data_IF_994648125645
#
_entry.id   IF_994648125645
#
_cell.length_a   1.000
_cell.length_b   1.000
_cell.length_c   1.000
_cell.angle_alpha   90.00
_cell.angle_beta   90.00
_cell.angle_gamma   90.00
#
_symmetry.space_group_name_H-M   'P 1'
#
loop_
_entity.id
_entity.type
_entity.pdbx_description
1 polymer ?
#
# COMPACT_ATOMS: atom_id res chain seq x y z
N UNK A 1 -2.97 -9.04 34.59
CA UNK A 1 -3.98 -8.54 33.29
C UNK A 1 -2.74 -8.46 32.59
N UNK A 2 -2.19 -9.75 32.00
CA UNK A 2 -1.46 -9.32 30.89
C UNK A 2 -2.25 -10.08 29.63
N UNK A 3 -3.35 -9.43 29.03
CA UNK A 3 -3.94 -9.74 27.89
C UNK A 3 -3.07 -9.55 26.78
N UNK A 4 -2.91 -11.25 26.52
CA UNK A 4 -1.73 -11.45 25.14
C UNK A 4 -2.97 -11.34 24.21
N UNK A 5 -3.32 -10.54 23.78
CA UNK A 5 -4.38 -10.20 22.43
C UNK A 5 -3.37 -10.80 21.55
N UNK A 6 -3.85 -11.83 20.95
CA UNK A 6 -3.13 -12.09 19.69
C UNK A 6 -2.99 -10.97 18.46
N UNK A 7 -1.31 -11.08 18.19
CA UNK A 7 -1.29 -10.25 17.20
C UNK A 7 -1.44 -11.15 16.11
N UNK A 8 -2.98 -10.84 15.92
CA UNK A 8 -3.53 -11.03 14.20
C UNK A 8 -2.40 -10.93 13.52
N UNK A 9 -1.53 -11.08 13.20
CA UNK A 9 -0.32 -11.48 11.66
C UNK A 9 -1.35 -10.70 11.01
N UNK A 10 -0.64 -8.94 11.09
CA UNK A 10 -1.47 -8.38 10.49
C UNK A 10 -0.72 -8.29 8.65
N UNK A 11 -1.87 -9.18 8.17
CA UNK A 11 -1.30 -9.74 6.70
C UNK A 11 -1.15 -8.63 5.91
N UNK A 12 -0.53 -7.57 5.43
CA UNK A 12 -0.16 -6.75 4.85
C UNK A 12 0.27 -7.44 2.66
N UNK A 13 -1.07 -6.65 1.92
CA UNK A 13 -1.14 -7.15 0.66
C UNK A 13 -0.41 -5.72 0.25
N UNK A 14 0.26 -6.36 -1.23
CA UNK A 14 0.96 -5.23 -2.06
C UNK A 14 -0.17 -4.53 -3.44
N UNK A 15 -0.31 -3.58 -3.28
CA UNK A 15 -1.27 -2.53 -4.06
C UNK A 15 -0.36 -1.72 -4.56
N UNK A 16 -0.97 -2.07 -6.19
CA UNK A 16 -0.27 -0.84 -7.51
C UNK A 16 -1.09 0.47 -7.07
N UNK A 17 -0.48 1.63 -7.14
CA UNK A 17 -1.13 3.04 -6.98
C UNK A 17 -1.47 2.88 -8.44
N UNK A 18 -2.96 3.19 -8.42
CA UNK A 18 -2.93 3.76 -10.03
C UNK A 18 -3.56 5.42 -10.19
N UNK A 19 -3.62 6.28 -8.85
CA UNK A 19 -3.80 7.04 -8.55
C UNK A 19 -2.93 8.11 -7.77
N UNK A 20 -2.27 9.67 -8.25
CA UNK A 20 -1.60 10.03 -7.24
C UNK A 20 -2.31 10.51 -6.17
N UNK A 21 -1.79 9.68 -4.95
CA UNK A 21 -2.88 10.51 -3.81
C UNK A 21 -1.86 9.87 -2.38
N UNK A 22 -2.50 10.82 -1.08
CA UNK A 22 -1.69 10.36 -0.09
C UNK A 22 -2.61 9.17 0.87
N UNK A 23 -1.42 7.97 0.92
CA UNK A 23 -1.63 6.69 1.65
C UNK A 23 -1.01 6.60 2.64
N UNK A 24 -1.93 6.38 3.76
CA UNK A 24 -1.45 6.27 5.10
C UNK A 24 -0.43 7.58 5.57
N UNK A 25 -0.84 8.93 5.38
CA UNK A 25 -0.25 10.01 5.03
C UNK A 25 1.05 10.72 4.31
N UNK A 26 1.42 9.10 3.48
CA UNK A 26 2.41 9.44 2.65
C UNK A 26 1.86 10.05 1.35
N UNK A 27 2.32 10.64 0.29
CA UNK A 27 1.79 10.93 -0.96
C UNK A 27 2.73 10.10 -1.75
N UNK A 28 2.15 9.11 -2.47
CA UNK A 28 2.53 7.71 -3.20
C UNK A 28 1.95 8.60 -4.99
N UNK A 29 2.56 8.31 -5.98
CA UNK A 29 2.35 8.08 -7.43
C UNK A 29 1.92 6.91 -7.98
N UNK A 30 1.24 6.91 -9.25
CA UNK A 30 0.95 6.11 -9.82
C UNK A 30 2.22 5.43 -10.38
N UNK A 31 1.95 4.07 -10.30
CA UNK A 31 2.87 2.83 -9.98
C UNK A 31 4.22 2.48 -9.52
N UNK A 32 3.97 3.02 -8.15
CA UNK A 32 4.41 3.37 -6.61
C UNK A 32 3.41 1.56 -6.44
N UNK A 33 4.14 0.86 -5.48
CA UNK A 33 3.81 -0.25 -4.98
C UNK A 33 3.40 -0.07 -3.72
N UNK A 34 2.52 -0.41 -3.05
CA UNK A 34 2.60 -0.02 -1.53
C UNK A 34 1.63 -1.38 -0.40
N UNK A 35 2.19 -1.45 0.39
CA UNK A 35 2.06 -2.58 1.29
C UNK A 35 1.05 -2.34 2.38
N UNK A 36 0.00 -2.44 2.51
CA UNK A 36 -1.48 -2.21 2.93
C UNK A 36 -2.28 -3.16 3.81
N UNK A 37 -2.81 -3.24 4.79
CA UNK A 37 -3.75 -4.16 5.12
C UNK A 37 -4.84 -4.27 4.25
N UNK A 38 -5.62 -5.10 4.28
CA UNK A 38 -7.00 -5.55 3.87
C UNK A 38 -7.62 -4.39 4.17
N UNK A 39 -8.13 -3.52 5.48
CA UNK A 39 -8.97 -2.87 6.09
C UNK A 39 -8.36 -0.98 5.68
N UNK A 40 -7.03 -1.00 5.54
CA UNK A 40 -6.87 -0.03 4.47
C UNK A 40 -6.87 -0.08 3.20
N UNK A 41 -6.64 -1.17 2.51
CA UNK A 41 -6.93 -1.05 1.39
C UNK A 41 -8.14 -0.29 0.59
N UNK A 42 -9.43 -0.98 1.46
CA UNK A 42 -11.13 -1.06 1.23
C UNK A 42 -10.99 0.38 1.02
N UNK A 43 -10.63 1.08 1.68
CA UNK A 43 -11.00 2.99 1.40
C UNK A 43 -10.45 3.26 0.22
N UNK A 44 -9.67 2.44 -0.55
CA UNK A 44 -8.73 2.81 -1.47
C UNK A 44 -8.80 1.68 -2.98
N UNK A 45 -9.98 0.80 -3.11
CA UNK A 45 -10.02 -0.34 -3.69
C UNK A 45 -11.43 -0.19 -4.18
N UNK A 46 -12.38 -0.56 -5.16
CA UNK A 46 -13.89 -0.06 -5.64
C UNK A 46 -14.10 -1.46 -4.99
N UNK A 47 -15.17 -0.79 -4.37
CA UNK A 47 -16.44 0.23 -4.83
C UNK A 47 -16.27 1.44 -4.12
N UNK A 48 -15.48 1.10 -2.99
CA UNK A 48 -15.78 2.23 -1.61
C UNK A 48 -14.42 3.64 -2.53
N UNK A 49 -13.39 2.97 -2.94
CA UNK A 49 -12.14 3.83 -3.47
C UNK A 49 -11.87 3.71 -4.74
N UNK A 50 -10.71 4.29 -4.83
CA UNK A 50 -10.37 4.20 -6.53
C UNK A 50 -8.97 4.77 -6.36
N UNK A 51 -7.64 4.42 -7.41
CA UNK A 51 -6.70 4.85 -7.12
C UNK A 51 -5.53 3.39 -6.45
N UNK A 52 -5.84 2.89 -5.87
CA UNK A 52 -5.14 0.95 -5.63
C UNK A 52 -5.54 -0.21 -6.78
N UNK A 53 -4.48 -0.93 -6.69
CA UNK A 53 -5.18 -2.33 -7.13
C UNK A 53 -3.96 -3.74 -6.70
N UNK A 54 -4.94 -4.67 -6.38
CA UNK A 54 -4.05 -5.65 -5.80
C UNK A 54 -3.04 -6.22 -6.49
N UNK A 55 -1.64 -5.95 -6.33
CA UNK A 55 -0.69 -6.76 -6.82
C UNK A 55 -0.94 -8.02 -6.93
N UNK A 56 -1.77 -8.82 -7.82
CA UNK A 56 -1.93 -9.62 -7.84
C UNK A 56 -2.62 -10.57 -8.63
N UNK A 57 -3.22 -9.91 -9.95
CA UNK A 57 -4.18 -10.42 -10.34
C UNK A 57 -3.26 -10.48 -11.34
N UNK A 58 -2.00 -10.39 -11.92
CA UNK A 58 -1.39 -10.49 -12.94
C UNK A 58 0.10 -10.04 -12.99
N UNK A 59 0.75 -11.15 -12.28
CA UNK A 59 2.56 -11.25 -12.46
C UNK A 59 3.80 -10.23 -11.72
N UNK A 60 4.10 -11.58 -10.63
CA UNK A 60 5.18 -11.32 -10.49
C UNK A 60 5.99 -9.96 -10.35
N UNK A 61 6.18 -9.10 -9.12
CA UNK A 61 7.68 -8.53 -9.02
C UNK A 61 9.13 -8.66 -9.79
N UNK A 62 9.02 -7.10 -10.33
CA UNK A 62 10.10 -6.64 -11.22
C UNK A 62 10.11 -4.93 -10.92
N UNK A 63 11.20 -4.97 -10.41
CA UNK A 63 12.18 -3.50 -9.94
C UNK A 63 10.91 -2.27 -10.48
N UNK A 64 10.73 -1.52 -9.13
CA UNK A 64 10.42 0.30 -9.52
C UNK A 64 10.75 0.70 -7.84
N UNK A 65 11.51 1.86 -7.00
CA UNK A 65 12.36 2.39 -7.72
C UNK A 65 13.13 2.85 -6.36
N UNK A 66 14.66 2.75 -6.68
CA UNK A 66 15.25 3.81 -5.86
C UNK A 66 14.74 4.78 -6.47
N UNK A 67 14.36 6.13 -6.08
CA UNK A 67 14.86 7.16 -5.34
C UNK A 67 13.31 7.75 -5.21
N UNK A 68 13.66 8.64 -4.04
CA UNK A 68 13.47 9.68 -3.59
C UNK A 68 14.45 9.79 -2.82
N UNK A 69 15.15 9.92 -2.64
CA UNK A 69 16.46 10.70 -1.67
C UNK A 69 16.09 12.42 -2.18
N UNK A 70 15.41 12.96 -0.99
CA UNK A 70 14.85 14.27 -0.31
C UNK A 70 16.60 14.64 -0.19
N UNK A 71 16.98 15.71 -0.46
CA UNK A 71 18.12 16.64 -0.23
C UNK A 71 17.42 17.21 1.13
N UNK A 72 17.82 16.60 2.41
CA UNK A 72 17.88 17.10 3.53
C UNK A 72 18.77 18.14 3.28
N UNK A 73 18.25 19.56 3.07
CA UNK A 73 19.18 21.00 3.10
C UNK A 73 19.64 20.95 4.63
#
# INVERSE_FOLDING_TARGET
>A
MEGDMPEKEITTVDYDVMEARPINGQWRDVGETVSLTERQAMYFLPPYGQGLRAKGEGGSSEKSARKSTKPQG
#
